data_IF_078121919380
#
_entry.id   IF_078121919380
#
_cell.length_a   1.000
_cell.length_b   1.000
_cell.length_c   1.000
_cell.angle_alpha   90.00
_cell.angle_beta   90.00
_cell.angle_gamma   90.00
#
_symmetry.space_group_name_H-M   'P 1'
#
loop_
_entity.id
_entity.type
_entity.pdbx_description
1 polymer ?
#
# COMPACT_ATOMS: atom_id res chain seq x y z
N UNK A 1 -11.64 -22.34 20.43
CA UNK A 1 -10.03 -21.30 20.73
C UNK A 1 -10.16 -19.97 19.66
N UNK A 2 -9.68 -21.07 18.33
CA UNK A 2 -9.84 -19.86 16.88
C UNK A 2 -10.69 -19.11 16.71
N UNK A 3 -11.88 -19.44 16.25
CA UNK A 3 -13.23 -18.60 15.93
C UNK A 3 -13.13 -17.28 16.97
N UNK A 4 -13.11 -17.41 18.15
CA UNK A 4 -13.22 -16.43 19.53
C UNK A 4 -11.91 -15.56 19.40
N UNK A 5 -10.98 -15.61 18.99
CA UNK A 5 -10.09 -15.23 18.51
C UNK A 5 -9.95 -14.12 17.54
N UNK A 6 -10.60 -15.01 16.69
CA UNK A 6 -10.78 -14.28 15.26
C UNK A 6 -12.05 -13.25 15.44
N UNK A 7 -13.41 -14.04 16.29
CA UNK A 7 -14.58 -12.49 16.70
C UNK A 7 -14.05 -11.13 17.43
N UNK A 8 -12.93 -11.59 18.52
CA UNK A 8 -12.60 -10.42 19.27
C UNK A 8 -11.82 -9.74 18.28
N UNK A 9 -11.00 -10.41 17.50
CA UNK A 9 -9.81 -9.33 16.51
C UNK A 9 -11.09 -8.68 15.19
N UNK A 10 -11.98 -8.94 15.01
CA UNK A 10 -13.13 -8.81 14.23
C UNK A 10 -13.51 -7.57 15.04
N UNK A 11 -14.12 -7.53 15.81
CA UNK A 11 -14.82 -6.82 17.15
C UNK A 11 -14.04 -5.48 17.15
N UNK A 12 -12.77 -5.74 17.58
CA UNK A 12 -11.64 -4.73 17.97
C UNK A 12 -11.07 -3.77 16.48
N UNK A 13 -11.33 -4.68 15.42
CA UNK A 13 -10.46 -3.55 14.18
C UNK A 13 -11.72 -2.66 13.74
N UNK A 14 -13.10 -2.84 13.89
CA UNK A 14 -14.30 -2.41 13.39
C UNK A 14 -14.41 -1.27 14.82
N UNK A 15 -14.61 -1.04 15.77
CA UNK A 15 -14.39 -0.25 16.25
C UNK A 15 -12.89 0.52 16.34
N UNK A 16 -11.87 0.16 16.31
CA UNK A 16 -10.66 1.04 15.99
C UNK A 16 -10.86 1.91 14.56
N UNK A 17 -11.39 1.38 13.78
CA UNK A 17 -11.48 1.94 12.15
C UNK A 17 -12.56 2.57 12.40
N UNK A 18 -14.39 2.35 13.07
CA UNK A 18 -14.91 3.45 13.05
C UNK A 18 -14.64 4.46 13.83
N UNK A 19 -14.53 4.40 15.18
CA UNK A 19 -13.85 5.50 15.80
C UNK A 19 -12.70 6.42 15.46
N UNK A 20 -12.18 6.31 14.16
CA UNK A 20 -11.17 7.46 13.43
C UNK A 20 -12.21 7.83 12.58
N UNK A 21 -13.65 7.84 11.82
CA UNK A 21 -14.36 8.54 11.29
C UNK A 21 -14.54 10.16 11.90
N UNK A 22 -14.42 11.11 10.63
CA UNK A 22 -14.52 12.36 11.40
C UNK A 22 -16.26 12.60 11.30
N UNK A 23 -16.64 13.18 12.17
CA UNK A 23 -17.90 13.59 12.23
C UNK A 23 -18.27 15.01 12.37
N UNK A 24 -17.36 15.77 12.37
CA UNK A 24 -17.35 17.41 11.69
C UNK A 24 -16.63 17.74 10.17
N UNK A 25 -17.85 18.28 9.73
CA UNK A 25 -18.03 18.52 8.38
C UNK A 25 -17.96 19.52 8.21
N UNK A 26 -16.75 20.46 9.08
CA UNK A 26 -16.33 21.67 8.52
C UNK A 26 -14.69 21.44 8.02
N UNK A 27 -13.97 20.29 7.73
CA UNK A 27 -12.88 20.16 7.41
C UNK A 27 -13.12 20.55 5.57
N UNK A 28 -11.79 20.90 5.58
CA UNK A 28 -11.70 21.06 3.75
C UNK A 28 -12.15 19.68 2.98
N UNK A 29 -12.27 18.23 3.48
CA UNK A 29 -13.29 17.51 2.78
C UNK A 29 -15.00 17.33 3.02
N UNK A 30 -15.51 18.25 3.52
CA UNK A 30 -16.89 18.74 3.58
C UNK A 30 -17.66 17.53 4.56
N UNK A 31 -18.70 17.13 3.37
CA UNK A 31 -19.85 16.45 3.48
C UNK A 31 -19.35 15.07 3.90
N UNK A 32 -17.72 14.27 3.59
CA UNK A 32 -17.94 13.22 3.37
C UNK A 32 -17.39 12.75 4.80
N UNK A 33 -17.65 11.50 5.33
CA UNK A 33 -17.35 10.87 6.18
C UNK A 33 -15.63 10.17 6.02
N UNK A 34 -14.54 11.02 6.26
CA UNK A 34 -13.47 11.02 6.05
C UNK A 34 -12.84 10.30 7.09
N UNK A 35 -11.55 9.27 7.19
CA UNK A 35 -11.58 8.14 8.35
C UNK A 35 -9.66 9.31 8.22
N UNK A 36 -9.49 9.57 9.58
CA UNK A 36 -7.90 9.55 9.96
C UNK A 36 -6.79 7.77 10.07
N UNK A 37 -6.28 8.06 9.92
CA UNK A 37 -4.84 7.22 10.22
C UNK A 37 -5.24 6.89 11.82
N UNK A 38 -5.08 7.73 12.75
CA UNK A 38 -5.28 7.31 14.26
C UNK A 38 -5.59 9.17 14.92
N UNK A 39 -6.82 9.15 14.98
CA UNK A 39 -7.39 10.50 15.86
C UNK A 39 -6.33 11.56 16.47
N UNK A 40 -6.19 12.63 17.27
CA UNK A 40 -5.07 13.17 18.04
C UNK A 40 -3.86 12.47 17.81
N UNK A 41 -3.21 11.73 16.65
CA UNK A 41 -2.12 11.90 16.37
C UNK A 41 -1.62 11.99 14.74
N UNK A 42 -2.57 11.98 13.90
CA UNK A 42 -2.61 12.72 12.70
C UNK A 42 -4.50 13.07 12.02
N UNK A 43 -3.47 14.59 12.04
CA UNK A 43 -4.80 15.73 11.64
C UNK A 43 -4.58 15.67 10.79
N UNK A 44 -5.59 14.90 9.70
CA UNK A 44 -5.61 14.81 8.29
C UNK A 44 -6.05 13.44 7.65
N UNK A 45 -5.98 13.44 6.44
CA UNK A 45 -6.42 12.43 5.49
C UNK A 45 -5.53 12.10 4.66
N UNK A 46 -5.03 10.77 4.47
CA UNK A 46 -3.61 10.86 3.64
C UNK A 46 -4.33 9.88 2.39
N UNK A 47 -4.01 10.21 1.39
CA UNK A 47 -4.24 8.84 0.21
C UNK A 47 -4.11 7.86 -0.20
N UNK A 48 -3.15 6.85 -0.07
CA UNK A 48 -3.33 5.55 0.30
C UNK A 48 -4.11 4.98 1.42
N UNK A 49 -3.68 5.75 2.65
CA UNK A 49 -4.24 5.42 3.48
C UNK A 49 -6.21 5.45 3.15
N UNK A 50 -6.52 6.37 2.85
CA UNK A 50 -8.21 6.49 2.61
C UNK A 50 -8.66 4.99 1.17
N UNK A 51 -7.22 4.67 0.33
CA UNK A 51 -7.92 3.79 -0.12
C UNK A 51 -7.97 2.17 0.45
N UNK A 52 -6.97 2.04 1.57
CA UNK A 52 -6.67 1.29 2.46
C UNK A 52 -8.63 1.14 3.68
N UNK A 53 -8.48 2.52 3.83
CA UNK A 53 -10.14 2.89 4.32
C UNK A 53 -11.18 2.55 4.23
N UNK A 54 -10.94 2.94 2.77
CA UNK A 54 -12.71 2.48 1.60
C UNK A 54 -12.41 1.25 1.81
N UNK A 55 -11.28 0.45 1.67
CA UNK A 55 -11.73 -1.60 1.39
C UNK A 55 -11.74 -1.84 3.42
N UNK A 56 -11.49 -0.93 4.24
CA UNK A 56 -11.46 -1.67 5.16
C UNK A 56 -13.14 -1.83 5.39
N UNK A 57 -13.99 -0.52 5.29
CA UNK A 57 -15.77 -0.10 5.56
C UNK A 57 -16.25 -1.37 4.63
N UNK A 58 -15.92 -1.61 3.39
CA UNK A 58 -17.31 -2.29 2.23
C UNK A 58 -17.86 -3.26 3.20
N UNK A 59 -17.52 -3.78 4.71
CA UNK A 59 -18.48 -4.95 4.91
C UNK A 59 -19.63 -4.20 5.99
N UNK A 60 -19.41 -3.00 6.56
CA UNK A 60 -19.69 -2.12 8.12
C UNK A 60 -20.30 -0.93 7.04
N UNK A 61 -20.09 -0.31 6.30
CA UNK A 61 -20.79 1.06 5.94
C UNK A 61 -20.37 1.50 4.33
N UNK A 62 -21.04 0.53 3.15
CA UNK A 62 -20.42 0.72 2.05
C UNK A 62 -20.42 2.02 1.67
N UNK A 63 -21.51 3.08 1.69
CA UNK A 63 -21.39 4.03 1.49
C UNK A 63 -20.32 5.23 2.08
N UNK A 64 -20.01 5.21 3.03
CA UNK A 64 -18.23 5.27 3.85
C UNK A 64 -17.36 5.20 3.46
N UNK A 65 -17.58 3.44 2.80
CA UNK A 65 -16.67 3.32 2.20
C UNK A 65 -16.19 3.96 0.53
N UNK A 66 -17.72 4.11 -0.14
CA UNK A 66 -17.25 5.01 -1.33
C UNK A 66 -17.10 6.27 -1.07
N UNK A 67 -17.33 6.76 -0.47
CA UNK A 67 -16.66 8.50 0.48
C UNK A 67 -15.19 8.35 0.36
N UNK A 68 -14.46 7.42 0.87
CA UNK A 68 -13.18 7.53 1.45
C UNK A 68 -12.73 7.90 -0.09
N UNK A 69 -13.27 7.51 -1.17
CA UNK A 69 -12.78 7.39 -2.73
C UNK A 69 -13.00 9.06 -3.25
N UNK A 70 -14.48 9.23 -3.17
CA UNK A 70 -15.16 10.06 -3.68
C UNK A 70 -14.34 11.74 -2.95
N UNK A 71 -14.13 11.60 -1.40
CA UNK A 71 -14.31 12.51 -0.97
C UNK A 71 -12.73 13.00 -0.81
N UNK A 72 -11.50 11.93 -1.14
CA UNK A 72 -10.20 12.20 -1.60
C UNK A 72 -9.88 12.60 -2.90
N UNK A 73 -10.92 12.12 -3.92
CA UNK A 73 -10.96 12.70 -5.09
C UNK A 73 -11.05 14.11 -5.58
N UNK A 74 -11.85 14.54 -5.12
CA UNK A 74 -12.04 15.98 -5.42
C UNK A 74 -10.79 17.13 -5.16
N UNK A 75 -9.92 16.45 -4.47
CA UNK A 75 -7.93 17.07 -4.37
C UNK A 75 -7.22 16.92 -5.41
N UNK A 76 -8.05 16.74 -6.85
CA UNK A 76 -7.45 15.96 -7.81
C UNK A 76 -6.93 17.09 -8.02
N UNK A 77 -5.30 17.22 -8.58
CA UNK A 77 -5.25 18.47 -9.97
C UNK A 77 -5.14 18.43 -11.19
N UNK A 78 -5.05 19.64 -11.73
CA UNK A 78 -5.35 19.50 -13.17
C UNK A 78 -4.58 18.53 -13.83
N UNK A 79 -3.21 18.30 -13.64
CA UNK A 79 -2.42 17.28 -14.30
C UNK A 79 -3.03 15.71 -13.92
N UNK A 80 -3.68 15.83 -13.05
CA UNK A 80 -4.27 13.68 -12.28
C UNK A 80 -4.03 13.73 -10.96
N UNK A 81 -2.92 14.24 -10.82
CA UNK A 81 -2.30 14.31 -9.25
C UNK A 81 -3.15 14.04 -8.41
N UNK A 82 -2.81 13.07 -7.30
CA UNK A 82 -3.91 13.11 -6.04
C UNK A 82 -2.43 13.68 -5.03
N UNK A 83 -2.76 14.46 -4.22
CA UNK A 83 -1.78 14.75 -3.27
C UNK A 83 -1.43 13.72 -2.49
N UNK A 84 -0.52 13.69 -1.66
CA UNK A 84 0.09 12.91 -0.17
C UNK A 84 -1.06 13.02 0.74
N UNK A 85 -1.15 14.34 1.30
CA UNK A 85 -2.42 14.08 2.70
C UNK A 85 -3.11 15.56 2.75
N UNK A 86 -4.48 15.64 3.35
CA UNK A 86 -4.88 17.13 2.88
C UNK A 86 -5.24 16.93 4.61
N UNK A 87 -4.69 18.24 5.38
CA UNK A 87 -4.60 17.92 6.84
C UNK A 87 -6.13 19.08 7.52
N UNK A 88 -6.46 18.71 8.71
CA UNK A 88 -7.73 19.72 9.17
C UNK A 88 -7.54 21.22 9.32
N UNK A 89 -6.65 21.59 8.96
CA UNK A 89 -6.22 23.47 8.80
C UNK A 89 -6.21 23.47 7.41
N UNK A 90 -6.71 22.98 6.51
CA UNK A 90 -7.42 22.92 4.93
C UNK A 90 -5.73 22.91 3.96
N UNK A 91 -4.62 22.74 4.73
CA UNK A 91 -3.74 22.74 4.03
C UNK A 91 -3.37 21.04 2.98
N UNK A 92 -2.92 21.24 1.80
CA UNK A 92 -2.71 20.36 0.88
C UNK A 92 -1.63 20.08 0.70
N UNK A 93 -0.94 18.92 0.91
CA UNK A 93 0.91 18.34 1.01
C UNK A 93 0.57 17.75 -0.50
N UNK A 94 0.68 18.44 -1.51
CA UNK A 94 1.27 18.15 -2.76
C UNK A 94 2.14 18.25 -3.72
N UNK A 95 3.40 18.42 -2.44
CA UNK A 95 4.71 18.43 -3.40
C UNK A 95 5.25 16.87 -3.78
N UNK A 96 4.38 15.76 -3.21
CA UNK A 96 4.29 14.66 -3.76
C UNK A 96 2.85 14.11 -3.85
N UNK A 97 2.94 12.59 -4.44
CA UNK A 97 1.68 11.90 -4.10
C UNK A 97 1.59 10.85 -3.80
N UNK A 98 1.26 9.63 -3.14
CA UNK A 98 1.20 8.13 -2.84
C UNK A 98 0.77 7.10 -3.79
N UNK A 99 1.41 5.52 -3.23
CA UNK A 99 0.75 4.88 -4.71
C UNK A 99 -0.85 4.54 -4.94
N UNK A 100 -0.60 4.56 -6.02
CA UNK A 100 -1.92 4.65 -6.42
C UNK A 100 -3.26 3.42 -6.30
N UNK A 101 -3.55 3.38 -5.08
CA UNK A 101 -4.50 2.76 -5.55
C UNK A 101 -5.69 2.43 -4.72
N UNK A 102 -6.40 3.77 -5.26
CA UNK A 102 -7.65 4.34 -5.00
C UNK A 102 -8.56 3.45 -6.34
N UNK A 103 -7.91 3.46 -7.53
CA UNK A 103 -8.38 2.33 -8.22
C UNK A 103 -8.82 0.65 -8.01
N UNK A 104 -7.93 0.37 -7.48
CA UNK A 104 -7.82 -1.05 -6.82
C UNK A 104 -9.09 -0.73 -5.70
N UNK A 105 -8.87 -0.01 -4.61
CA UNK A 105 -9.90 -0.01 -3.54
C UNK A 105 -11.23 0.36 -4.35
N UNK A 106 -11.92 1.39 -5.26
CA UNK A 106 -13.05 1.05 -6.33
C UNK A 106 -13.63 0.38 -6.59
N UNK A 107 -12.40 -0.98 -7.23
CA UNK A 107 -13.19 -2.13 -7.87
C UNK A 107 -13.42 -3.04 -6.66
N UNK A 108 -12.53 -3.24 -5.56
CA UNK A 108 -13.12 -3.60 -4.50
C UNK A 108 -14.44 -3.38 -4.16
N UNK A 109 -14.52 -2.27 -3.72
CA UNK A 109 -16.28 -1.47 -3.61
C UNK A 109 -17.49 -2.12 -4.42
N UNK A 110 -16.86 -2.18 -5.98
CA UNK A 110 -17.70 -1.92 -6.71
C UNK A 110 -18.57 -3.43 -6.82
N UNK A 111 -17.29 -4.54 -7.03
CA UNK A 111 -17.06 -6.05 -6.69
C UNK A 111 -18.51 -6.36 -5.84
N UNK A 112 -18.62 -5.75 -4.30
CA UNK A 112 -19.64 -6.18 -3.42
C UNK A 112 -20.38 -5.45 -3.55
N UNK A 113 -21.13 -4.15 -4.15
CA UNK A 113 -22.21 -3.68 -4.75
C UNK A 113 -22.76 -3.29 -5.70
N UNK A 114 -21.99 -3.48 -6.98
CA UNK A 114 -22.50 -3.37 -8.16
C UNK A 114 -22.96 -2.40 -8.28
N UNK A 115 -22.25 -0.96 -7.92
CA UNK A 115 -23.31 0.07 -7.95
C UNK A 115 -22.53 0.93 -9.27
N UNK A 116 -22.92 1.14 -10.67
CA UNK A 116 -22.55 1.63 -11.87
C UNK A 116 -22.18 2.78 -11.54
N UNK A 117 -23.29 3.60 -11.02
CA UNK A 117 -23.17 5.35 -10.97
C UNK A 117 -21.91 5.27 -10.15
N UNK A 118 -21.66 5.15 -9.35
CA UNK A 118 -20.13 4.99 -8.27
C UNK A 118 -18.76 4.75 -9.38
N UNK A 119 -19.24 3.77 -10.12
CA UNK A 119 -17.89 3.49 -11.10
C UNK A 119 -17.88 4.50 -12.08
N UNK A 120 -19.15 4.94 -12.84
CA UNK A 120 -19.17 5.97 -13.60
C UNK A 120 -18.64 7.67 -12.86
N UNK A 121 -18.69 8.02 -11.86
CA UNK A 121 -18.15 9.01 -11.03
C UNK A 121 -16.81 9.00 -11.25
N UNK A 122 -16.40 7.74 -10.73
CA UNK A 122 -15.10 7.44 -10.24
C UNK A 122 -13.84 7.49 -11.58
N UNK A 123 -14.44 6.70 -12.74
CA UNK A 123 -13.72 6.46 -13.35
C UNK A 123 -12.72 7.49 -14.28
N UNK A 124 -13.56 8.74 -14.66
CA UNK A 124 -12.70 9.91 -15.31
C UNK A 124 -11.55 10.61 -14.35
N UNK A 125 -11.53 10.65 -12.85
CA UNK A 125 -10.44 11.09 -11.89
C UNK A 125 -9.91 9.84 -12.02
N UNK A 126 -9.41 8.56 -11.89
CA UNK A 126 -8.87 7.63 -11.76
C UNK A 126 -7.99 7.40 -13.32
N UNK A 127 -8.54 6.99 -14.37
CA UNK A 127 -8.00 7.16 -15.65
C UNK A 127 -7.21 8.50 -15.29
N UNK A 128 -7.10 10.20 -15.17
CA UNK A 128 -6.80 10.99 -14.91
C UNK A 128 -5.29 10.98 -13.76
N UNK A 129 -5.62 9.57 -12.61
CA UNK A 129 -4.68 9.40 -11.88
C UNK A 129 -3.46 8.73 -13.09
N UNK A 130 -3.92 7.53 -13.59
CA UNK A 130 -2.64 6.94 -14.15
C UNK A 130 -2.12 7.85 -15.49
N UNK A 131 -2.77 8.67 -15.88
CA UNK A 131 -2.03 9.22 -16.96
C UNK A 131 -1.18 10.81 -16.50
N UNK A 132 -1.10 11.09 -15.05
CA UNK A 132 -0.45 11.76 -14.18
C UNK A 132 1.24 10.77 -14.18
N UNK A 133 0.91 9.81 -13.02
CA UNK A 133 2.08 8.45 -13.47
C UNK A 133 2.70 8.50 -14.79
N UNK A 134 2.09 8.37 -15.65
CA UNK A 134 2.51 7.87 -17.47
C UNK A 134 3.50 9.06 -17.69
N UNK A 135 2.87 10.63 -17.32
CA UNK A 135 3.62 11.84 -17.90
C UNK A 135 4.84 11.86 -16.85
N UNK A 136 4.55 11.67 -15.88
CA UNK A 136 5.49 12.72 -14.68
C UNK A 136 6.22 11.24 -13.69
N UNK A 137 5.85 10.48 -13.82
CA UNK A 137 6.78 8.97 -12.74
C UNK A 137 7.24 7.86 -13.82
N UNK A 138 7.28 8.23 -15.03
CA UNK A 138 7.60 7.15 -15.80
C UNK A 138 8.62 7.68 -16.39
N UNK A 139 10.17 6.32 -16.53
CA UNK A 139 11.10 6.22 -17.11
C UNK A 139 11.47 5.12 -18.03
N UNK A 140 11.89 4.98 -19.05
CA UNK A 140 12.33 3.85 -19.71
C UNK A 140 10.77 2.63 -19.75
N UNK A 141 9.72 3.05 -19.45
CA UNK A 141 8.87 2.54 -19.72
C UNK A 141 8.38 1.59 -18.38
N UNK A 142 9.21 2.15 -16.94
CA UNK A 142 8.91 2.19 -15.61
C UNK A 142 8.78 3.06 -15.03
N UNK A 143 7.78 2.82 -13.53
CA UNK A 143 7.78 4.05 -13.16
C UNK A 143 8.91 3.84 -11.88
N UNK A 144 8.54 5.14 -11.08
CA UNK A 144 9.67 5.84 -10.47
C UNK A 144 8.79 6.93 -9.21
N UNK A 145 9.36 6.89 -7.96
CA UNK A 145 8.89 8.29 -7.04
C UNK A 145 9.42 8.99 -7.51
N UNK A 146 8.69 10.28 -7.37
CA UNK A 146 9.36 11.73 -7.64
C UNK A 146 8.63 12.95 -7.00
N UNK A 147 9.18 14.22 -6.41
CA UNK A 147 8.71 15.39 -5.95
C UNK A 147 8.23 16.09 -7.07
N UNK A 148 7.75 17.21 -6.65
CA UNK A 148 7.84 18.80 -7.13
C UNK A 148 8.89 19.34 -6.29
N UNK A 149 9.87 20.31 -6.89
CA UNK A 149 10.72 20.96 -5.73
C UNK A 149 10.23 22.70 -6.40
N UNK A 150 9.85 22.93 -5.19
CA UNK A 150 9.61 24.54 -4.81
C UNK A 150 10.83 25.62 -4.72
N UNK A 151 11.00 26.86 -5.18
CA UNK A 151 12.08 27.73 -5.46
C UNK A 151 12.95 27.74 -4.38
N UNK A 152 12.43 27.22 -3.33
CA UNK A 152 13.44 27.45 -2.01
C UNK A 152 13.61 26.36 -1.71
N UNK A 153 13.53 25.18 -2.15
CA UNK A 153 13.52 23.44 -1.81
C UNK A 153 14.55 23.16 -1.58
N UNK A 154 15.51 22.92 -0.54
CA UNK A 154 16.65 22.24 -0.45
C UNK A 154 16.61 20.67 -0.58
N UNK A 155 17.75 20.08 -1.66
CA UNK A 155 17.61 18.97 -1.81
C UNK A 155 17.14 17.64 -0.97
N UNK A 156 17.55 17.81 0.30
CA UNK A 156 17.52 16.99 1.78
C UNK A 156 15.50 17.19 1.47
N UNK A 157 14.78 18.40 1.10
CA UNK A 157 13.36 18.28 1.54
C UNK A 157 12.99 18.13 -0.07
N UNK A 158 13.22 18.14 -0.80
CA UNK A 158 13.08 17.09 -1.61
C UNK A 158 13.01 15.84 -2.02
N UNK A 159 14.20 15.13 -1.68
CA UNK A 159 14.58 13.77 -0.54
C UNK A 159 13.59 13.07 -0.12
N UNK A 160 13.21 13.89 0.71
CA UNK A 160 12.41 13.62 1.97
C UNK A 160 10.77 13.47 0.97
N UNK A 161 10.24 14.31 0.55
CA UNK A 161 9.53 14.37 -0.31
C UNK A 161 9.37 12.91 -1.38
N UNK A 162 10.41 13.09 -2.18
CA UNK A 162 10.16 11.57 -2.82
C UNK A 162 9.99 10.27 -1.81
N UNK A 163 10.72 10.22 -0.58
CA UNK A 163 10.50 8.95 -0.11
C UNK A 163 8.91 9.42 0.32
N UNK A 164 8.21 10.35 0.61
CA UNK A 164 6.81 10.14 1.19
C UNK A 164 5.94 9.67 0.22
N UNK A 165 6.50 10.00 -1.51
CA UNK A 165 5.65 9.36 -2.42
C UNK A 165 6.00 8.25 -2.55
N UNK A 166 6.52 6.97 -1.60
CA UNK A 166 6.29 5.65 -1.50
C UNK A 166 5.80 5.32 -0.20
N UNK A 167 5.24 5.29 0.49
CA UNK A 167 5.22 6.12 2.15
C UNK A 167 5.41 5.05 3.20
N UNK A 168 6.99 4.65 2.52
CA UNK A 168 8.04 3.82 3.48
C UNK A 168 9.25 4.93 3.76
N UNK A 169 8.35 5.90 4.24
CA UNK A 169 9.59 7.08 4.58
C UNK A 169 10.82 7.32 4.92
N UNK A 170 11.50 6.41 5.56
CA UNK A 170 12.42 5.93 5.75
C UNK A 170 13.25 4.80 5.65
N UNK A 171 12.05 3.94 5.04
CA UNK A 171 13.53 2.46 4.47
C UNK A 171 14.58 2.74 4.12
N UNK A 172 15.43 2.32 4.06
CA UNK A 172 17.03 1.73 3.60
C UNK A 172 16.65 1.29 2.46
N UNK A 173 15.61 1.38 1.76
CA UNK A 173 15.50 1.34 0.22
C UNK A 173 15.60 2.37 -0.61
N UNK A 174 15.46 3.63 0.31
CA UNK A 174 15.56 5.40 -0.25
C UNK A 174 16.99 5.62 -0.20
N UNK A 175 17.97 5.47 1.23
CA UNK A 175 19.25 5.74 1.49
C UNK A 175 20.09 6.13 0.34
N UNK A 176 19.81 6.05 -1.02
CA UNK A 176 20.75 6.72 -2.35
C UNK A 176 20.13 6.81 -3.31
N UNK A 177 20.03 7.82 -3.86
CA UNK A 177 18.97 8.22 -5.32
C UNK A 177 17.87 7.91 -4.97
N UNK A 178 17.02 8.25 -4.12
CA UNK A 178 15.61 7.28 -4.41
C UNK A 178 14.95 7.96 -5.71
N UNK A 179 14.96 8.72 -6.25
CA UNK A 179 14.33 9.47 -7.58
C UNK A 179 15.17 8.52 -8.49
N UNK A 180 15.82 7.96 -8.49
CA UNK A 180 16.30 6.84 -9.69
C UNK A 180 16.35 5.27 -9.39
N UNK A 181 15.47 5.04 -8.67
CA UNK A 181 14.67 3.78 -8.75
C UNK A 181 13.62 3.27 -9.07
N UNK A 182 13.52 2.33 -9.86
CA UNK A 182 12.48 1.67 -9.86
C UNK A 182 12.07 0.37 -9.06
N UNK A 183 11.18 0.96 -8.29
CA UNK A 183 10.55 0.09 -6.98
C UNK A 183 9.74 -1.03 -7.92
N UNK A 184 9.62 -2.72 -6.34
CA UNK A 184 9.31 -3.39 -7.56
C UNK A 184 7.64 -3.17 -6.67
N UNK A 185 7.26 -2.53 -5.74
CA UNK A 185 6.11 -2.36 -5.11
C UNK A 185 5.29 -1.39 -6.13
N UNK A 186 5.75 -0.33 -6.72
CA UNK A 186 5.54 0.77 -7.25
C UNK A 186 4.97 -0.03 -8.74
N UNK A 187 5.66 -0.12 -9.15
CA UNK A 187 5.06 -1.08 -10.85
C UNK A 187 4.07 -1.69 -10.58
N UNK A 188 4.20 -2.65 -9.38
CA UNK A 188 2.84 -3.50 -9.12
C UNK A 188 1.32 -2.70 -9.13
N UNK A 189 1.74 -1.83 -8.42
CA UNK A 189 0.24 -1.28 -8.01
C UNK A 189 -0.12 -0.21 -8.97
N UNK A 190 0.74 -0.10 -10.27
CA UNK A 190 0.49 0.38 -11.47
C UNK A 190 -0.10 -0.86 -12.28
N UNK A 191 0.17 -1.88 -12.37
CA UNK A 191 -0.16 -3.12 -13.14
C UNK A 191 -2.00 -3.13 -12.24
N UNK A 192 -1.83 -3.24 -11.07
CA UNK A 192 -3.39 -3.32 -10.34
C UNK A 192 -3.87 -1.94 -10.83
N UNK A 193 -3.79 -0.97 -10.83
CA UNK A 193 -4.94 0.22 -11.37
C UNK A 193 -4.98 0.74 -13.13
N UNK A 194 -3.83 -0.26 -13.58
CA UNK A 194 -4.37 -0.08 -14.81
C UNK A 194 -5.49 -1.54 -15.10
N UNK A 195 -5.32 -2.95 -14.38
CA UNK A 195 -6.21 -3.98 -14.40
C UNK A 195 -7.38 -3.27 -14.02
N UNK A 196 -7.49 -2.47 -12.97
CA UNK A 196 -8.89 -2.07 -11.83
C UNK A 196 -9.20 -0.79 -12.95
N UNK A 197 -9.13 0.06 -13.85
CA UNK A 197 -9.79 0.81 -14.55
C UNK A 197 -10.18 0.48 -16.24
N UNK A 198 -9.20 -0.78 -16.52
CA UNK A 198 -9.75 -1.36 -17.59
C UNK A 198 -10.75 -2.33 -17.13
N UNK A 199 -10.94 -2.90 -16.04
CA UNK A 199 -12.72 -3.63 -15.60
C UNK A 199 -13.90 -2.44 -15.24
N UNK A 200 -13.15 -1.25 -14.97
CA UNK A 200 -14.14 -0.58 -15.10
C UNK A 200 -14.64 0.21 -16.24
N UNK A 201 -13.92 0.31 -17.06
CA UNK A 201 -14.35 0.64 -18.56
C UNK A 201 -15.02 -0.60 -18.75
N UNK A 202 -15.06 -1.98 -18.77
CA UNK A 202 -15.70 -2.87 -19.41
C UNK A 202 -17.16 -2.74 -18.72
N UNK A 203 -17.38 -2.51 -17.20
CA UNK A 203 -18.48 -2.66 -16.56
C UNK A 203 -19.28 -1.35 -17.36
N UNK A 204 -18.91 0.13 -17.56
CA UNK A 204 -19.66 0.60 -18.41
C UNK A 204 -19.92 0.88 -20.31
N UNK A 205 -19.64 -0.75 -20.30
CA UNK A 205 -19.23 -0.66 -22.15
C UNK A 205 -18.76 -0.38 -22.79
N UNK A 206 -17.18 0.51 -22.10
CA UNK A 206 -16.44 1.09 -22.82
C UNK A 206 -14.88 0.26 -23.23
N UNK A 207 -14.22 0.70 -24.27
CA UNK A 207 -12.77 -0.34 -24.54
C UNK A 207 -12.02 0.01 -23.58
N UNK A 208 -11.78 -0.92 -22.54
CA UNK A 208 -10.93 -1.09 -21.63
C UNK A 208 -9.04 -1.75 -22.12
N UNK A 209 -9.34 -1.68 -23.11
CA UNK A 209 -8.06 -3.38 -23.99
C UNK A 209 -6.68 -2.19 -23.54
N UNK A 210 -6.57 -0.79 -23.94
CA UNK A 210 -5.75 -0.41 -23.81
C UNK A 210 -4.86 -0.47 -22.54
N UNK A 211 -6.11 -0.42 -21.65
CA UNK A 211 -5.21 -0.19 -20.13
C UNK A 211 -4.82 -1.83 -19.74
N UNK A 212 -5.30 -3.24 -20.28
CA UNK A 212 -5.00 -3.83 -20.38
C UNK A 212 -3.85 -4.53 -20.79
N UNK A 213 -3.42 -3.76 -21.79
CA UNK A 213 -2.20 -4.08 -22.77
C UNK A 213 -0.98 -2.85 -22.10
N UNK A 214 -1.49 -2.38 -21.54
CA UNK A 214 0.12 -1.52 -20.71
C UNK A 214 0.07 -2.64 -19.23
N UNK A 215 -0.80 -3.12 -18.77
CA UNK A 215 -0.81 -3.49 -17.71
C UNK A 215 0.44 -5.13 -18.05
N UNK A 216 -0.05 -5.70 -18.96
CA UNK A 216 0.52 -6.80 -19.44
C UNK A 216 2.34 -6.24 -19.55
N UNK A 217 2.43 -5.62 -20.62
CA UNK A 217 3.72 -4.73 -20.71
C UNK A 217 4.25 -4.63 -19.37
N UNK A 218 3.58 -3.96 -18.73
CA UNK A 218 4.06 -3.39 -17.44
C UNK A 218 4.62 -4.89 -16.53
N UNK A 219 3.72 -5.74 -16.54
CA UNK A 219 3.91 -7.34 -15.93
C UNK A 219 5.31 -7.81 -16.61
N UNK A 220 5.37 -7.90 -17.81
CA UNK A 220 6.37 -8.29 -18.33
C UNK A 220 7.86 -7.73 -18.02
N UNK A 221 7.56 -6.38 -17.75
CA UNK A 221 9.18 -5.58 -17.41
C UNK A 221 9.64 -6.35 -16.23
N UNK A 222 8.58 -5.77 -15.49
CA UNK A 222 8.92 -5.96 -14.05
C UNK A 222 9.70 -7.21 -13.85
N UNK A 223 8.82 -8.49 -14.46
CA UNK A 223 9.31 -10.16 -14.66
C UNK A 223 11.00 -9.99 -15.52
N UNK A 224 11.01 -9.01 -15.96
CA UNK A 224 12.29 -9.15 -16.71
C UNK A 224 13.72 -7.89 -16.05
N UNK A 225 12.95 -6.93 -16.29
CA UNK A 225 13.76 -5.82 -15.41
C UNK A 225 14.30 -6.16 -13.70
N UNK A 226 13.45 -6.46 -12.53
CA UNK A 226 13.55 -6.36 -11.48
C UNK A 226 13.68 -7.76 -10.49
N UNK A 227 13.93 -8.66 -11.55
CA UNK A 227 14.30 -10.00 -10.78
C UNK A 227 15.88 -10.07 -10.91
N UNK A 228 16.75 -10.32 -9.45
CA UNK A 228 17.57 -10.32 -9.50
C UNK A 228 17.87 -11.79 -9.29
N UNK A 229 19.00 -12.34 -10.18
CA UNK A 229 18.84 -13.94 -9.88
C UNK A 229 20.24 -14.28 -9.27
N UNK A 230 20.69 -13.23 -8.91
CA UNK A 230 22.04 -13.45 -7.61
C UNK A 230 21.26 -13.40 -6.34
N UNK A 231 20.00 -13.07 -5.67
CA UNK A 231 19.26 -13.20 -4.79
C UNK A 231 18.01 -13.83 -4.45
N UNK A 232 17.90 -14.24 -6.06
CA UNK A 232 16.53 -15.12 -6.38
C UNK A 232 15.58 -14.60 -5.86
N UNK A 233 15.19 -13.31 -5.59
CA UNK A 233 14.47 -12.34 -5.63
C UNK A 233 14.12 -10.95 -6.57
N UNK A 234 12.67 -10.57 -6.73
CA UNK A 234 12.66 -9.34 -6.94
C UNK A 234 13.53 -8.34 -6.14
N UNK A 235 13.99 -7.31 -6.78
CA UNK A 235 14.63 -6.18 -5.86
C UNK A 235 14.12 -5.13 -6.97
N UNK A 236 14.60 -3.82 -5.81
CA UNK A 236 14.14 -2.71 -6.53
C UNK A 236 15.73 -2.45 -7.57
N UNK A 237 15.42 -1.33 -8.39
CA UNK A 237 16.50 -1.24 -9.37
C UNK A 237 17.33 -0.05 -9.47
N UNK A 238 18.29 0.67 -9.74
CA UNK A 238 18.57 1.97 -9.80
C UNK A 238 19.00 2.06 -11.09
N UNK A 239 18.37 2.73 -12.19
CA UNK A 239 17.93 2.62 -13.39
C UNK A 239 19.43 3.77 -13.89
N UNK A 240 20.11 4.47 -13.14
CA UNK A 240 21.41 5.62 -13.68
C UNK A 240 22.31 4.78 -13.12
N UNK A 241 22.57 4.08 -11.90
CA UNK A 241 23.46 3.29 -11.21
C UNK A 241 23.52 1.91 -12.13
N UNK A 242 22.71 1.23 -12.75
CA UNK A 242 22.90 -0.07 -13.41
C UNK A 242 22.53 -0.93 -12.40
N UNK A 243 22.03 -1.44 -11.15
CA UNK A 243 22.60 -1.57 -10.47
C UNK A 243 21.03 -1.78 -9.62
N UNK A 244 20.64 -3.36 -9.07
CA UNK A 244 19.94 -4.07 -8.05
C UNK A 244 20.18 -3.46 -6.97
N UNK A 245 19.04 -3.38 -6.17
CA UNK A 245 19.09 -3.06 -4.58
C UNK A 245 19.41 -4.29 -3.75
N UNK A 246 20.33 -4.49 -3.11
CA UNK A 246 20.88 -5.43 -2.03
C UNK A 246 19.98 -5.19 -0.76
N UNK A 247 19.14 -4.42 -0.88
CA UNK A 247 17.99 -4.73 0.40
C UNK A 247 16.96 -5.60 -0.11
N UNK A 248 16.40 -6.55 0.57
CA UNK A 248 15.96 -7.18 0.80
C UNK A 248 14.67 -6.79 1.40
N UNK A 249 13.42 -6.41 1.09
CA UNK A 249 12.02 -5.95 1.82
C UNK A 249 11.00 -6.75 1.46
N UNK A 250 9.41 -6.58 2.05
CA UNK A 250 8.52 -7.36 1.51
C UNK A 250 7.91 -6.54 -0.11
N UNK A 251 8.19 -5.55 -0.44
CA UNK A 251 8.09 -5.23 -1.55
C UNK A 251 8.39 -6.05 -2.55
N UNK A 252 9.70 -6.91 -2.34
CA UNK A 252 9.97 -8.26 -3.08
C UNK A 252 8.73 -9.80 -3.69
N UNK A 253 7.47 -9.45 -2.39
CA UNK A 253 6.22 -10.32 -3.05
C UNK A 253 5.51 -9.40 -3.80
N UNK A 254 5.31 -8.10 -4.02
CA UNK A 254 3.99 -7.94 -4.43
C UNK A 254 4.35 -8.22 -5.96
N UNK A 255 4.78 -8.59 -6.85
CA UNK A 255 4.61 -9.78 -8.16
C UNK A 255 3.66 -10.64 -7.75
N UNK A 256 3.84 -11.42 -6.66
CA UNK A 256 3.06 -12.35 -6.56
C UNK A 256 1.58 -11.87 -6.04
N UNK A 257 1.25 -10.90 -4.85
CA UNK A 257 -0.04 -10.19 -4.85
C UNK A 257 -0.66 -9.95 -6.37
N UNK A 258 -0.27 -9.68 -7.08
CA UNK A 258 -0.60 -8.70 -8.09
C UNK A 258 -0.98 -9.68 -9.31
N UNK A 259 -0.39 -11.00 -8.66
CA UNK A 259 -0.95 -12.46 -9.99
C UNK A 259 0.19 -12.11 -11.41
N UNK A 260 1.66 -11.51 -10.85
CA UNK A 260 2.38 -11.50 -12.30
C UNK A 260 3.47 -12.21 -12.03
N UNK A 261 3.99 -12.84 -11.10
CA UNK A 261 4.99 -13.41 -10.75
C UNK A 261 5.03 -14.65 -11.55
N UNK A 262 6.32 -15.21 -12.50
CA UNK A 262 6.34 -16.85 -12.90
C UNK A 262 6.47 -17.95 -12.37
N UNK A 263 5.72 -18.88 -12.30
CA UNK A 263 6.10 -19.55 -11.18
C UNK A 263 7.10 -20.15 -10.63
N UNK A 264 7.93 -20.05 -11.59
CA UNK A 264 9.52 -20.72 -10.74
C UNK A 264 9.81 -19.17 -10.14
N UNK A 265 10.02 -18.21 -10.25
CA UNK A 265 10.29 -17.18 -9.45
C UNK A 265 9.50 -16.84 -8.15
N UNK A 266 8.01 -17.47 -8.45
CA UNK A 266 7.20 -18.02 -7.17
C UNK A 266 7.77 -18.72 -6.15
N UNK A 267 8.27 -19.69 -6.34
CA UNK A 267 8.65 -20.74 -5.96
C UNK A 267 10.55 -20.65 -5.10
N UNK A 268 11.26 -19.84 -6.03
CA UNK A 268 12.04 -18.75 -5.27
C UNK A 268 11.51 -17.99 -4.26
N UNK A 269 10.83 -17.06 -4.52
CA UNK A 269 10.11 -16.10 -3.29
C UNK A 269 9.86 -17.16 -2.15
N UNK A 270 8.93 -18.12 -1.96
CA UNK A 270 8.66 -18.86 -0.84
C UNK A 270 10.01 -19.24 -0.29
N UNK A 271 11.16 -19.56 -0.80
CA UNK A 271 12.54 -19.97 -0.52
C UNK A 271 13.38 -18.30 0.48
N UNK A 272 12.70 -17.36 -0.13
CA UNK A 272 13.17 -16.26 0.31
C UNK A 272 12.54 -15.29 1.11
N UNK A 273 11.05 -16.16 1.62
CA UNK A 273 10.79 -15.63 2.47
C UNK A 273 10.89 -16.71 4.17
N UNK A 274 10.86 -17.79 3.81
CA UNK A 274 11.65 -18.57 4.73
C UNK A 274 12.68 -18.12 5.39
N UNK A 275 13.76 -17.92 4.16
CA UNK A 275 15.29 -17.92 5.13
C UNK A 275 15.46 -16.04 5.78
N UNK A 276 14.92 -14.89 5.00
CA UNK A 276 14.88 -13.92 5.58
C UNK A 276 13.63 -12.97 5.91
N UNK A 277 12.52 -13.93 6.27
CA UNK A 277 11.14 -12.77 6.53
C UNK A 277 10.75 -13.79 7.78
N UNK A 278 10.82 -14.74 7.71
CA UNK A 278 9.82 -15.70 8.32
C UNK A 278 10.31 -15.29 10.19
N UNK A 279 9.09 -15.06 11.46
CA UNK A 279 7.99 -15.36 11.22
C UNK A 279 7.03 -13.97 10.56
N UNK A 280 7.84 -13.08 10.96
CA UNK A 280 6.93 -11.77 11.39
C UNK A 280 7.24 -10.73 10.37
N UNK A 281 7.78 -11.35 9.02
CA UNK A 281 7.78 -10.15 7.82
C UNK A 281 7.84 -8.64 8.12
N UNK A 282 9.05 -8.77 8.30
CA UNK A 282 10.28 -6.86 8.88
C UNK A 282 10.04 -6.36 7.90
N UNK A 283 10.03 -4.91 7.76
CA UNK A 283 10.29 -4.03 6.20
C UNK A 283 11.27 -4.06 5.84
N UNK A 284 12.71 -4.71 6.60
CA UNK A 284 13.60 -5.31 5.92
C UNK A 284 14.04 -6.54 6.41
N UNK A 285 15.10 -7.52 5.37
CA UNK A 285 14.93 -8.80 6.20
C UNK A 285 15.57 -9.04 6.63
N UNK A 286 15.27 -10.24 8.08
CA UNK A 286 16.44 -10.34 9.20
C UNK A 286 17.92 -10.67 9.22
N UNK A 287 18.21 -10.82 7.78
CA UNK A 287 19.57 -11.21 7.51
C UNK A 287 20.38 -10.09 6.95
N UNK A 288 19.55 -8.58 6.54
CA UNK A 288 20.29 -7.64 6.16
C UNK A 288 20.93 -6.97 7.42
N UNK A 289 22.17 -6.47 7.37
CA UNK A 289 22.82 -5.43 8.07
C UNK A 289 22.04 -3.99 8.05
N UNK A 290 20.88 -3.59 7.65
CA UNK A 290 20.00 -2.36 7.61
C UNK A 290 18.78 -2.92 8.43
N UNK A 291 18.25 -3.96 8.97
CA UNK A 291 17.66 -4.73 9.87
C UNK A 291 18.28 -3.92 11.30
N UNK A 292 16.98 -3.19 11.57
CA UNK A 292 16.82 -2.38 13.24
C UNK A 292 15.71 -2.24 13.55
N UNK A 293 15.19 -3.30 14.16
CA UNK A 293 13.25 -2.86 15.22
C UNK A 293 13.85 -2.92 16.85
N UNK A 294 14.42 -2.17 17.21
CA UNK A 294 15.24 -2.36 18.60
C UNK A 294 14.69 -0.35 19.17
N UNK A 295 14.84 0.37 18.37
CA UNK A 295 14.37 1.61 18.36
C UNK A 295 13.38 2.15 17.71
N UNK A 296 12.22 3.34 18.66
CA UNK A 296 11.12 3.94 18.03
C UNK A 296 11.62 4.72 16.65
N UNK A 297 12.80 4.70 16.19
CA UNK A 297 13.13 5.53 14.91
C UNK A 297 13.54 4.45 14.02
N UNK A 298 13.18 3.27 13.87
CA UNK A 298 13.23 1.94 13.02
C UNK A 298 12.27 2.25 12.06
N UNK A 299 10.73 2.64 12.37
CA UNK A 299 10.26 2.99 11.65
C UNK A 299 9.81 2.14 10.74
N UNK A 300 10.20 2.21 9.00
CA UNK A 300 10.49 1.50 8.20
C UNK A 300 12.02 0.57 8.25
N UNK A 301 12.64 0.01 9.32
CA UNK A 301 13.50 -0.48 8.89
C UNK A 301 14.25 -1.71 10.01
N UNK A 302 12.92 -2.41 10.53
CA UNK A 302 12.71 -3.26 10.50
C UNK A 302 11.43 -4.03 10.87
N UNK A 303 10.30 -3.21 12.06
CA UNK A 303 9.15 -3.07 12.12
C UNK A 303 8.14 -3.64 11.08
N UNK A 304 7.24 -4.90 11.58
CA UNK A 304 6.43 -5.49 10.61
C UNK A 304 5.38 -4.11 10.31
N UNK A 305 4.97 -3.85 9.08
CA UNK A 305 3.45 -3.40 9.16
C UNK A 305 2.99 -4.26 8.35
N UNK A 306 1.31 -4.16 9.01
CA UNK A 306 0.21 -5.24 8.47
C UNK A 306 -0.05 -5.34 7.27
N UNK A 307 0.04 -4.25 6.13
CA UNK A 307 -0.20 -3.94 4.84
C UNK A 307 0.67 -4.99 3.95
N UNK A 308 2.00 -4.35 4.27
CA UNK A 308 3.20 -4.91 3.17
C UNK A 308 3.20 -6.82 3.55
N UNK A 309 2.66 -6.76 5.23
CA UNK A 309 3.02 -8.37 5.60
C UNK A 309 2.24 -9.18 4.60
N UNK A 310 0.35 -8.25 4.72
CA UNK A 310 -0.28 -8.94 4.20
C UNK A 310 -0.59 -9.17 2.81
N UNK A 311 0.09 -8.20 2.05
CA UNK A 311 0.22 -8.35 0.80
C UNK A 311 1.39 -9.74 -0.05
N UNK A 312 1.92 -9.67 1.09
CA UNK A 312 3.09 -10.76 1.08
C UNK A 312 2.89 -11.73 1.16
N UNK A 313 1.85 -12.87 2.59
CA UNK A 313 1.38 -13.29 2.71
C UNK A 313 0.54 -13.97 1.72
N UNK A 314 -0.38 -13.10 1.41
CA UNK A 314 -1.37 -13.40 0.30
C UNK A 314 -0.83 -13.69 -0.89
N UNK A 315 0.02 -12.90 -1.22
CA UNK A 315 0.58 -13.05 -2.20
C UNK A 315 0.85 -14.43 -2.44
N UNK A 316 2.05 -15.03 -1.39
CA UNK A 316 2.60 -16.37 -1.07
C UNK A 316 1.21 -17.30 -1.34
N UNK A 317 0.43 -16.82 -0.77
CA UNK A 317 -0.92 -17.91 -0.84
C UNK A 317 -1.71 -18.26 -1.83
N UNK A 318 -1.20 -17.52 -3.02
CA UNK A 318 -2.24 -17.30 -4.12
C UNK A 318 -1.63 -18.28 -5.00
N UNK A 319 -0.27 -18.09 -4.71
CA UNK A 319 0.92 -19.11 -5.51
C UNK A 319 1.00 -20.97 -4.65
N UNK A 320 -0.08 -21.20 -4.28
CA UNK A 320 -0.27 -22.41 -3.02
C UNK A 320 0.86 -22.54 -1.90
N UNK A 321 1.87 -21.38 -1.19
CA UNK A 321 2.21 -21.53 -0.49
C UNK A 321 1.75 -21.56 0.95
N UNK A 322 1.01 -22.38 1.26
CA UNK A 322 -0.82 -22.10 2.49
C UNK A 322 0.41 -21.92 3.67
N UNK A 323 1.50 -23.22 4.05
CA UNK A 323 2.10 -22.86 5.40
C UNK A 323 2.45 -21.53 5.66
N UNK A 324 3.43 -21.11 4.65
CA UNK A 324 4.54 -20.34 4.96
C UNK A 324 3.43 -18.92 5.28
N UNK A 325 2.27 -18.52 4.35
CA UNK A 325 1.28 -17.95 4.47
C UNK A 325 0.58 -17.82 5.71
N UNK A 326 -0.07 -18.84 6.16
CA UNK A 326 -0.83 -19.27 7.47
C UNK A 326 0.17 -19.33 8.73
N UNK A 327 1.31 -19.11 8.64
CA UNK A 327 2.32 -19.04 9.91
C UNK A 327 2.57 -17.66 9.54
N UNK A 328 2.62 -16.32 8.64
CA UNK A 328 3.13 -15.49 9.15
C UNK A 328 1.40 -14.72 9.53
N UNK A 329 0.30 -15.04 8.45
CA UNK A 329 -1.07 -14.87 9.01
C UNK A 329 -1.15 -14.72 10.73
N UNK A 330 -0.39 -15.94 11.23
CA UNK A 330 -0.61 -16.02 12.85
C UNK A 330 -0.09 -15.68 13.82
N UNK A 331 1.14 -15.49 13.22
CA UNK A 331 1.78 -14.89 14.02
C UNK A 331 1.50 -13.45 14.49
N UNK A 332 1.32 -12.46 12.90
CA UNK A 332 0.94 -11.37 13.15
C UNK A 332 -0.83 -11.27 14.55
N UNK A 333 -1.48 -12.24 13.59
CA UNK A 333 -2.65 -12.23 14.29
C UNK A 333 -2.52 -12.40 15.77
N UNK A 334 -2.16 -13.32 16.08
CA UNK A 334 -1.62 -13.64 17.50
C UNK A 334 -0.21 -12.36 18.49
N UNK A 335 -0.09 -11.59 17.78
CA UNK A 335 0.58 -10.38 18.50
C UNK A 335 -0.45 -9.09 18.16
N UNK A 336 -1.05 -8.64 17.39
CA UNK A 336 -2.59 -7.75 17.54
C UNK A 336 -3.33 -8.46 18.87
N UNK A 337 -3.35 -9.85 18.81
CA UNK A 337 -4.54 -10.00 20.22
C UNK A 337 -3.94 -10.13 21.36
N UNK A 338 -2.69 -10.42 21.34
CA UNK A 338 -1.96 -9.72 22.52
C UNK A 338 -1.86 -8.24 22.86
N UNK A 339 -2.06 -7.68 22.08
CA UNK A 339 -2.33 -6.04 21.87
C UNK A 339 -3.45 -5.38 22.55
N UNK A 340 -3.85 -6.07 23.64
CA UNK A 340 -5.12 -5.83 24.57
C UNK A 340 -6.02 -5.15 23.60
N UNK A 341 -6.52 -3.89 23.86
CA UNK A 341 -7.67 -2.99 23.43
C UNK A 341 -7.03 -2.38 22.18
N UNK A 342 -5.98 -2.48 21.99
CA UNK A 342 -5.10 -1.89 21.15
C UNK A 342 -4.88 -2.31 19.62
N UNK A 343 -4.49 -1.87 18.36
CA UNK A 343 -4.31 -2.04 17.20
C UNK A 343 -3.38 -0.59 16.49
N UNK A 344 -1.97 -1.18 16.68
CA UNK A 344 -0.64 0.01 16.86
C UNK A 344 -0.35 -0.33 15.62
N UNK A 345 0.34 0.92 14.91
CA UNK A 345 0.94 1.41 13.78
C UNK A 345 1.65 0.17 12.92
N UNK A 346 2.57 -0.24 13.91
CA UNK A 346 3.68 -1.24 13.64
C UNK A 346 3.60 -2.29 14.48
N UNK A 347 4.57 -3.33 14.21
CA UNK A 347 4.82 -4.07 15.54
C UNK A 347 6.37 -4.43 15.56
N UNK A 348 7.28 -4.42 16.30
CA UNK A 348 8.34 -5.48 16.44
C UNK A 348 8.09 -6.59 16.22
N UNK A 349 9.21 -6.52 14.84
CA UNK A 349 8.83 -7.71 14.04
C UNK A 349 9.23 -9.36 15.05
N UNK A 350 10.02 -9.41 15.92
CA UNK A 350 10.57 -10.23 16.63
C UNK A 350 10.02 -10.72 17.78
N UNK A 351 9.57 -9.52 18.68
CA UNK A 351 8.71 -9.52 20.16
C UNK A 351 6.95 -9.66 19.79
N UNK A 352 6.60 -9.18 18.86
CA UNK A 352 5.22 -8.39 18.48
C UNK A 352 4.88 -7.34 19.48
N UNK A 353 5.19 -6.50 19.97
CA UNK A 353 5.35 -5.94 21.15
C UNK A 353 4.69 -4.39 19.80
N UNK A 354 3.18 -3.74 19.93
CA UNK A 354 2.90 -2.37 19.38
C UNK A 354 3.92 -1.24 19.39
N UNK A 355 4.42 -0.69 18.31
CA UNK A 355 4.86 0.22 18.26
C UNK A 355 4.68 1.42 17.40
N UNK A 356 4.87 2.40 17.72
CA UNK A 356 4.20 4.01 17.07
C UNK A 356 2.71 4.57 17.59
N UNK A 357 2.20 5.18 16.82
CA UNK A 357 0.84 5.11 17.01
C UNK A 357 -0.45 3.92 17.35
N UNK A 358 -0.86 4.12 18.12
CA UNK A 358 -2.15 3.14 19.05
C UNK A 358 -3.41 3.53 18.24
N UNK A 359 -4.32 2.70 18.69
CA UNK A 359 -5.57 2.59 17.42
C UNK A 359 -5.50 2.79 15.76
N UNK A 360 -4.70 2.68 15.60
CA UNK A 360 -4.14 2.96 14.09
C UNK A 360 -5.47 2.24 13.06
N UNK A 361 -5.65 3.07 12.28
CA UNK A 361 -6.93 2.68 11.59
C UNK A 361 -6.91 1.61 10.18
N UNK A 362 -5.82 1.91 9.13
CA UNK A 362 -5.48 0.85 8.23
C UNK A 362 -4.86 -0.44 8.69
N UNK A 363 -4.08 -0.48 10.20
CA UNK A 363 -3.53 -1.83 10.40
C UNK A 363 -4.56 -2.66 10.58
N UNK A 364 -6.21 -1.86 11.26
CA UNK A 364 -7.14 -2.46 11.70
C UNK A 364 -7.62 -3.40 10.31
N UNK A 365 -7.62 -2.42 9.54
CA UNK A 365 -8.00 -3.15 8.29
C UNK A 365 -7.44 -4.40 8.07
N UNK A 366 -6.13 -4.37 7.33
CA UNK A 366 -4.93 -5.32 6.84
C UNK A 366 -5.62 -6.93 8.12
N UNK A 367 -5.70 -6.57 9.97
CA UNK A 367 -6.16 -7.83 10.68
C UNK A 367 -7.53 -8.30 9.95
N UNK A 368 -8.37 -7.30 9.58
CA UNK A 368 -9.73 -7.64 9.04
C UNK A 368 -9.62 -8.83 7.63
N UNK A 369 -8.85 -8.24 6.80
CA UNK A 369 -8.11 -8.82 5.68
C UNK A 369 -7.61 -9.93 6.04
N UNK A 370 -6.64 -10.31 6.72
CA UNK A 370 -6.27 -11.21 7.19
C UNK A 370 -7.30 -12.82 7.54
N UNK A 371 -8.12 -12.28 8.34
CA UNK A 371 -9.37 -13.22 8.99
C UNK A 371 -10.27 -13.62 7.80
N UNK A 372 -10.49 -12.45 6.86
CA UNK A 372 -12.24 -13.24 5.76
C UNK A 372 -11.14 -12.81 4.73
N UNK A 373 -10.52 -12.46 4.45
CA UNK A 373 -9.84 -12.35 2.62
C UNK A 373 -8.77 -13.32 2.07
N UNK A 374 -8.14 -14.06 3.53
CA UNK A 374 -7.21 -14.45 3.03
C UNK A 374 -7.08 -15.83 2.52
#
# INVERSE_FOLDING_TARGET
>A
MKADKYEKLLKKSRKILTSNIYTDFNYAWGKYRMISPAQGHFVGIWNWDSAFHAIGMIPYDIETAKEQIVGFLQFQRDNGMLPDAIFESGEIAAACSKPPLMAYAAMRIYDECRDREFIEKVYPALSMELHFWENERKYDGMFHYDAYRGENCSDEEYLTCVRFESGWDNSPRWDYEPQNIWPVDLNCYIVMAYRAVAAMAYEQEKDGSEWERKADVLAEKINFRLWNDNLMSYTDYNFKGDRYSEVLTPASFMPLYAGIAENEKAQAMAGTAKKHFMPGMPTVAYTSSEYDDRYEHAYWRGPCWLNVAYFAAKGLKTYGFDEIADQIKETILTWVYNDKDCIHENYNATTGEGLCSDHFSWSSVFVREFIENF
#
